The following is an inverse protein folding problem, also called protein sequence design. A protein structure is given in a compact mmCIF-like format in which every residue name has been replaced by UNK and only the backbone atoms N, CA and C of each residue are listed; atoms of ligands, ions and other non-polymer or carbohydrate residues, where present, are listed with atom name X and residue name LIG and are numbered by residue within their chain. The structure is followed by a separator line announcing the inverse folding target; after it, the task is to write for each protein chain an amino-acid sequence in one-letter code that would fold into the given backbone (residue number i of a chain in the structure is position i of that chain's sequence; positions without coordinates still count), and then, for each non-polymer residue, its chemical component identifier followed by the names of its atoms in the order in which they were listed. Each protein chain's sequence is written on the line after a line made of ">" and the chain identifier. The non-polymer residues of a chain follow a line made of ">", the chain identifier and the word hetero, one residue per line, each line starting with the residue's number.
data_IF_696596424475
#
_entry.id   IF_696596424475
#
_cell.length_a   1.000
_cell.length_b   1.000
_cell.length_c   1.000
_cell.angle_alpha   90.00
_cell.angle_beta   90.00
_cell.angle_gamma   90.00
#
_symmetry.space_group_name_H-M   'P 1'
#
loop_
_entity.id
_entity.type
_entity.pdbx_description
1 polymer ?
#
# COMPACT_ATOMS: atom_id res chain seq x y z
N UNK A 1 -0.60 13.60 13.65
CA UNK A 1 0.23 12.59 14.28
C UNK A 1 0.36 12.45 15.96
N UNK A 2 -0.07 11.69 16.75
CA UNK A 2 0.21 11.21 18.35
C UNK A 2 1.93 11.06 18.73
N UNK A 3 2.72 11.74 18.45
CA UNK A 3 4.11 12.15 18.53
C UNK A 3 4.94 13.08 18.40
N UNK A 4 4.21 13.67 17.10
CA UNK A 4 5.21 14.06 16.68
C UNK A 4 6.98 14.04 16.18
N UNK A 5 7.28 13.06 16.66
CA UNK A 5 8.07 12.22 15.87
C UNK A 5 8.46 12.20 14.12
N UNK A 6 9.34 11.84 13.47
CA UNK A 6 9.30 11.61 12.10
C UNK A 6 9.44 10.29 11.89
N UNK A 7 9.00 9.37 10.75
CA UNK A 7 9.44 8.15 10.35
C UNK A 7 10.61 7.80 11.29
N UNK A 8 10.69 6.54 12.01
CA UNK A 8 11.72 5.96 12.38
C UNK A 8 12.62 4.68 11.74
N UNK A 9 11.74 4.09 10.94
CA UNK A 9 11.47 2.62 10.11
C UNK A 9 11.44 3.35 8.41
N UNK A 10 12.65 2.67 8.09
CA UNK A 10 12.33 2.82 6.64
C UNK A 10 11.12 1.65 5.61
N UNK A 11 9.92 2.69 4.84
CA UNK A 11 9.17 2.01 4.55
C UNK A 11 9.43 1.93 3.35
N UNK A 12 8.34 1.31 1.91
CA UNK A 12 7.62 1.78 0.65
C UNK A 12 6.64 1.37 1.16
N UNK A 13 5.33 1.88 0.87
CA UNK A 13 3.96 1.85 0.65
C UNK A 13 3.06 2.23 -0.75
N UNK A 14 2.59 0.84 -1.25
CA UNK A 14 2.08 1.04 -2.86
C UNK A 14 1.21 0.52 -2.18
N UNK A 15 0.08 1.55 -2.94
CA UNK A 15 -1.55 1.52 -2.54
C UNK A 15 -2.48 1.47 -4.00
N UNK A 16 -3.11 0.45 -4.02
CA UNK A 16 -4.60 0.40 -5.10
C UNK A 16 -5.35 0.72 -4.64
N UNK A 17 -6.45 1.56 -4.83
CA UNK A 17 -7.54 2.60 -4.50
C UNK A 17 -8.22 2.54 -5.46
N UNK A 18 -9.79 3.50 -5.45
CA UNK A 18 -10.54 3.40 -6.69
C UNK A 18 -10.36 5.10 -7.52
N UNK A 19 -9.03 5.48 -6.77
CA UNK A 19 -9.00 7.24 -6.77
C UNK A 19 -7.41 7.11 -6.28
N UNK A 20 -6.78 8.27 -7.30
CA UNK A 20 -5.49 8.75 -6.81
C UNK A 20 -5.29 9.44 -5.88
N UNK A 21 -6.11 9.95 -5.54
CA UNK A 21 -6.12 10.89 -3.97
C UNK A 21 -6.34 10.04 -2.80
N UNK A 22 -7.65 8.49 -3.28
CA UNK A 22 -7.20 7.95 -1.84
C UNK A 22 -6.22 7.03 -1.90
N UNK A 23 -5.55 6.76 -2.75
CA UNK A 23 -4.12 5.67 -2.61
C UNK A 23 -3.05 6.72 -2.33
N UNK A 24 -3.00 8.71 -2.10
CA UNK A 24 -2.26 8.76 -2.15
C UNK A 24 -2.71 9.19 -0.05
N UNK A 25 -3.42 9.34 0.34
CA UNK A 25 -3.87 9.68 1.35
C UNK A 25 -3.69 8.40 2.46
N UNK A 26 -4.13 6.99 1.64
CA UNK A 26 -4.41 5.80 2.40
C UNK A 26 -2.53 5.21 2.69
N UNK A 27 -1.39 5.65 1.46
CA UNK A 27 0.15 5.49 1.58
C UNK A 27 0.69 5.99 2.78
N UNK A 28 0.28 7.48 2.52
CA UNK A 28 0.87 8.28 3.87
C UNK A 28 0.28 7.76 5.07
N UNK A 29 -0.90 7.68 5.04
CA UNK A 29 -1.72 6.73 7.03
C UNK A 29 -0.90 5.54 6.94
N UNK A 30 -0.66 4.48 5.79
CA UNK A 30 -0.63 3.37 6.24
C UNK A 30 0.96 3.47 6.95
N UNK A 31 2.18 4.36 5.89
CA UNK A 31 3.45 4.45 6.26
C UNK A 31 3.31 5.11 8.03
N UNK A 32 2.43 5.86 8.20
CA UNK A 32 2.44 6.44 10.10
C UNK A 32 1.71 5.44 10.98
N UNK A 33 0.95 4.35 10.57
CA UNK A 33 0.37 3.09 11.05
C UNK A 33 1.47 2.17 11.01
N UNK A 34 2.29 1.87 10.60
CA UNK A 34 3.07 0.99 10.22
C UNK A 34 2.36 -0.53 9.57
N UNK A 35 3.49 -1.39 9.64
CA UNK A 35 2.93 -2.48 8.65
C UNK A 35 1.52 -3.35 9.44
N UNK A 36 1.44 -3.90 11.03
CA UNK A 36 0.43 -4.22 11.16
C UNK A 36 -1.19 -3.40 11.47
N UNK A 37 -0.95 -2.39 11.75
CA UNK A 37 -2.04 -1.91 11.62
C UNK A 37 -2.22 -0.65 10.90
N UNK A 38 -1.69 -0.99 9.19
CA UNK A 38 -1.37 -0.57 8.01
C UNK A 38 -2.05 -1.53 7.72
N UNK A 39 -1.91 -2.86 7.36
CA UNK A 39 -2.13 -3.68 6.90
C UNK A 39 -4.01 -3.52 7.49
N UNK A 40 -3.91 -3.65 8.87
CA UNK A 40 -5.36 -3.94 9.04
C UNK A 40 -6.73 -2.54 8.90
N UNK A 41 -5.86 -1.22 8.64
CA UNK A 41 -6.69 -0.23 8.05
C UNK A 41 -7.03 -1.17 6.78
N UNK A 42 -6.40 -1.29 5.73
CA UNK A 42 -6.33 -1.61 4.52
C UNK A 42 -7.59 -2.51 4.15
N UNK A 43 -7.29 -3.75 5.16
CA UNK A 43 -8.59 -5.09 5.50
C UNK A 43 -9.78 -4.33 5.51
N UNK A 44 -10.28 -3.06 6.16
CA UNK A 44 -11.27 -3.09 6.41
C UNK A 44 -11.72 -1.81 5.63
N UNK A 45 -11.17 -1.79 4.49
CA UNK A 45 -11.78 -0.75 3.22
C UNK A 45 -12.08 -1.69 2.27
N UNK A 46 -12.96 -2.21 1.65
CA UNK A 46 -13.92 -2.79 0.70
C UNK A 46 -13.02 -2.83 -1.14
N UNK A 47 -12.55 -1.31 -1.28
CA UNK A 47 -11.87 -1.80 -2.51
C UNK A 47 -10.22 -0.67 -2.50
N UNK A 48 -9.28 -1.09 -1.44
CA UNK A 48 -7.96 -0.88 -1.25
C UNK A 48 -7.16 -1.89 -1.03
N UNK A 49 -5.80 -1.87 -1.63
CA UNK A 49 -4.94 -3.35 -1.45
C UNK A 49 -3.70 -2.41 -1.28
N UNK A 50 -2.96 -3.12 -0.19
CA UNK A 50 -1.22 -2.47 0.35
C UNK A 50 -0.24 -3.65 -0.39
N UNK A 51 0.68 -3.38 -0.83
CA UNK A 51 1.75 -3.50 -0.52
C UNK A 51 2.93 -3.01 -0.05
N UNK A 52 3.36 -3.26 1.01
CA UNK A 52 4.76 -2.45 2.05
C UNK A 52 6.02 -3.53 2.28
N UNK A 53 6.82 -3.03 1.77
CA UNK A 53 8.32 -3.45 2.34
C UNK A 53 8.81 -2.40 3.12
N UNK A 54 9.64 -3.26 4.25
CA UNK A 54 9.98 -2.63 5.37
C UNK A 54 11.29 -3.28 5.80
N UNK A 55 12.58 -2.19 5.88
CA UNK A 55 13.86 -2.38 5.99
C UNK A 55 13.99 -2.52 7.38
N UNK A 56 14.39 -3.33 8.12
CA UNK A 56 14.92 -3.31 9.63
C UNK A 56 15.66 -2.99 9.90
N UNK A 57 15.77 -2.93 11.05
CA UNK A 57 17.00 -2.41 12.35
C UNK A 57 18.18 -2.04 11.84
N UNK A 58 19.37 -3.03 10.59
CA UNK A 58 20.39 -3.00 9.98
C UNK A 58 20.56 -3.51 8.82
N UNK A 59 19.54 -3.29 8.47
CA UNK A 59 19.62 -3.05 6.56
C UNK A 59 19.44 -4.37 6.14
N UNK A 60 19.18 -5.86 7.26
CA UNK A 60 19.16 -7.03 7.44
C UNK A 60 18.66 -7.97 6.02
N UNK A 61 17.90 -7.24 5.79
CA UNK A 61 16.72 -7.66 4.53
C UNK A 61 15.60 -6.99 4.45
N UNK A 62 14.88 -6.90 3.67
CA UNK A 62 13.76 -6.13 3.44
C UNK A 62 12.46 -6.98 3.46
N UNK A 63 11.97 -6.71 4.23
CA UNK A 63 10.59 -7.78 4.55
C UNK A 63 9.37 -7.09 3.22
N UNK A 64 8.42 -8.00 2.74
CA UNK A 64 7.23 -7.49 2.33
C UNK A 64 6.27 -7.85 2.91
N UNK A 65 4.98 -7.39 3.05
CA UNK A 65 3.59 -7.77 3.07
C UNK A 65 2.78 -7.16 2.26
N UNK A 66 1.68 -7.98 2.46
CA UNK A 66 0.28 -7.59 1.58
C UNK A 66 -1.02 -7.81 2.17
N UNK A 67 -1.53 -7.03 1.61
CA UNK A 67 -3.20 -7.36 1.87
C UNK A 67 -3.90 -8.44 1.06
N UNK A 68 -4.73 -9.29 1.32
CA UNK A 68 -5.37 -10.39 1.43
C UNK A 68 -5.80 -9.96 -0.31
N UNK A 69 -5.58 -8.96 -0.88
CA UNK A 69 -6.62 -9.33 -2.14
C UNK A 69 -5.78 -8.49 -3.32
N UNK A 70 -4.40 -8.58 -2.53
CA UNK A 70 -2.85 -7.67 -3.76
C UNK A 70 -3.21 -8.53 -4.77
N UNK A 71 -2.77 -9.95 -4.73
CA UNK A 71 -2.48 -10.86 -5.80
C UNK A 71 -3.62 -10.80 -6.71
N UNK A 72 -4.56 -10.58 -6.36
CA UNK A 72 -6.20 -10.83 -7.08
C UNK A 72 -6.22 -9.18 -8.47
N UNK A 73 -5.89 -8.20 -7.49
CA UNK A 73 -6.32 -6.89 -7.93
C UNK A 73 -4.90 -6.56 -9.16
N UNK A 74 -4.03 -7.36 -9.25
CA UNK A 74 -2.85 -7.44 -10.06
C UNK A 74 -3.42 -8.23 -11.08
N UNK A 75 -4.10 -8.74 -11.46
CA UNK A 75 -4.52 -9.61 -12.88
C UNK A 75 -5.27 -8.59 -13.72
N UNK A 76 -4.78 -8.56 -14.59
CA UNK A 76 -5.37 -7.59 -16.04
C UNK A 76 -6.56 -8.13 -16.02
N UNK A 77 -7.37 -7.18 -15.82
CA UNK A 77 -8.77 -7.15 -16.84
C UNK A 77 -8.42 -6.97 -18.16
N UNK A 78 -8.89 -8.77 -18.73
CA UNK A 78 -9.14 -8.97 -19.73
C UNK A 78 -9.88 -7.76 -20.78
N UNK A 79 -9.57 -6.62 -21.19
CA UNK A 79 -9.40 -5.97 -22.37
C UNK A 79 -9.25 -4.74 -22.51
N UNK A 80 -7.79 -4.73 -22.43
CA UNK A 80 -6.96 -3.12 -22.81
C UNK A 80 -7.07 -3.41 -24.53
N UNK A 81 -7.66 -3.71 -25.12
CA UNK A 81 -7.44 -3.17 -26.46
C UNK A 81 -8.79 -2.77 -27.48
N UNK A 82 -9.51 -1.40 -26.12
CA UNK A 82 -10.62 -1.01 -27.05
C UNK A 82 -10.18 0.67 -26.59
N UNK A 83 -8.87 1.47 -26.09
CA UNK A 83 -9.00 2.34 -25.97
C UNK A 83 -7.89 2.48 -27.20
N UNK A 84 -8.94 2.68 -28.34
CA UNK A 84 -7.96 3.79 -29.37
C UNK A 84 -7.88 4.86 -28.93
N UNK A 85 -6.49 5.51 -29.12
CA UNK A 85 -6.72 7.03 -28.83
C UNK A 85 -6.28 7.40 -30.16
N UNK A 86 -7.53 8.22 -30.85
CA UNK A 86 -7.39 8.42 -31.87
C UNK A 86 -6.53 9.52 -31.66
#
# INVERSE_FOLDING_TARGET
>A
PKTGIGLTEHSVVCILAPTATAADVLASSVSVLGVEKGIALIESLPAAEAMIVRVGENAAGAETFYSKGWQDALKPDRDVRSLSID
#
